data_IF_761304200895
#
_entry.id   IF_761304200895
#
_cell.length_a   1.000
_cell.length_b   1.000
_cell.length_c   1.000
_cell.angle_alpha   90.00
_cell.angle_beta   90.00
_cell.angle_gamma   90.00
#
_symmetry.space_group_name_H-M   'P 1'
#
loop_
_entity.id
_entity.type
_entity.pdbx_description
1 polymer ?
#
# COMPACT_ATOMS: atom_id res chain seq x y z
N UNK A 1 -21.46 -20.40 5.10
CA UNK A 1 -20.24 -20.29 5.86
C UNK A 1 -19.80 -18.89 5.24
N UNK A 2 -20.34 -17.93 5.63
CA UNK A 2 -19.80 -16.62 5.57
C UNK A 2 -18.59 -15.82 5.17
N UNK A 3 -17.63 -15.75 4.64
CA UNK A 3 -16.49 -15.37 4.62
C UNK A 3 -16.56 -13.80 4.58
N UNK A 4 -16.82 -13.39 5.66
CA UNK A 4 -16.73 -12.14 6.38
C UNK A 4 -16.12 -11.39 5.99
N UNK A 5 -15.92 -9.89 4.64
CA UNK A 5 -14.51 -9.43 4.34
C UNK A 5 -14.45 -8.34 5.67
N UNK A 6 -13.60 -8.89 6.44
CA UNK A 6 -12.82 -7.79 7.61
C UNK A 6 -11.60 -7.79 8.09
N UNK A 7 -10.71 -8.43 7.32
CA UNK A 7 -8.99 -8.19 7.21
C UNK A 7 -9.37 -6.38 6.45
N UNK A 8 -9.30 -5.77 7.42
CA UNK A 8 -9.18 -4.01 7.05
C UNK A 8 -7.56 -4.28 6.34
N UNK A 9 -7.62 -3.40 5.44
CA UNK A 9 -6.47 -2.83 4.85
C UNK A 9 -5.47 -2.24 5.73
N UNK A 10 -4.23 -3.71 5.94
CA UNK A 10 -2.90 -3.32 6.82
C UNK A 10 -2.08 -3.15 5.77
N UNK A 11 -1.29 -2.15 6.76
CA UNK A 11 -0.03 -2.28 6.42
C UNK A 11 1.43 -3.65 5.72
N UNK A 12 1.63 -3.16 5.07
CA UNK A 12 2.95 -3.89 3.78
C UNK A 12 4.10 -3.82 4.60
N UNK A 13 4.61 -3.02 6.13
CA UNK A 13 5.44 -3.18 6.46
C UNK A 13 5.40 -4.72 7.20
N UNK A 14 6.55 -5.45 7.50
CA UNK A 14 6.68 -6.87 8.24
C UNK A 14 6.37 -6.70 9.52
N UNK A 15 5.27 -7.53 10.39
CA UNK A 15 5.30 -7.41 11.33
C UNK A 15 4.65 -6.21 11.53
N UNK A 16 4.01 -5.54 10.65
CA UNK A 16 3.11 -4.18 11.34
C UNK A 16 1.32 -4.48 10.75
N UNK A 17 0.59 -4.50 12.17
CA UNK A 17 -0.99 -4.50 11.84
C UNK A 17 -1.43 -3.76 12.09
N UNK A 18 -1.10 -2.29 12.45
CA UNK A 18 -2.29 -1.28 11.69
C UNK A 18 -2.49 -1.04 10.45
N UNK A 19 -3.82 -0.70 10.72
CA UNK A 19 -4.54 0.11 9.13
C UNK A 19 -3.55 0.88 8.36
N UNK A 20 -3.61 0.47 7.47
CA UNK A 20 -3.18 1.89 6.20
C UNK A 20 -4.27 2.39 5.88
N UNK A 21 -3.61 3.67 5.78
CA UNK A 21 -3.91 4.67 5.30
C UNK A 21 -3.38 5.39 4.11
N UNK A 22 -2.55 4.69 3.12
CA UNK A 22 -1.31 5.34 2.05
C UNK A 22 -1.36 3.83 1.53
N UNK A 23 -1.63 4.02 0.19
CA UNK A 23 -1.25 3.23 -1.13
C UNK A 23 -0.32 3.88 -1.69
N UNK A 24 1.49 2.91 -1.58
CA UNK A 24 2.43 3.17 -2.16
C UNK A 24 2.53 2.34 -3.97
N UNK A 25 2.18 3.28 -5.01
CA UNK A 25 2.29 2.52 -6.45
C UNK A 25 3.34 2.47 -6.81
N UNK A 26 4.03 0.86 -7.20
CA UNK A 26 5.78 1.01 -7.63
C UNK A 26 5.78 0.13 -8.87
N UNK A 27 6.09 -0.27 -9.24
CA UNK A 27 6.97 -0.86 -10.48
C UNK A 27 8.75 -1.09 -10.87
N UNK A 28 9.11 -2.54 -10.87
CA UNK A 28 10.13 -2.65 -10.84
C UNK A 28 10.42 -3.30 -12.61
N UNK A 29 10.87 -2.48 -13.27
CA UNK A 29 11.04 -2.74 -14.67
C UNK A 29 12.35 -3.55 -14.82
N UNK A 30 13.00 -4.55 -13.72
CA UNK A 30 13.33 -5.67 -14.26
C UNK A 30 12.56 -6.71 -14.24
N UNK A 31 11.49 -6.42 -14.02
CA UNK A 31 10.18 -8.22 -14.02
C UNK A 31 9.04 -7.72 -14.18
N UNK A 32 9.11 -6.39 -14.64
CA UNK A 32 7.40 -5.96 -14.54
C UNK A 32 7.23 -4.59 -16.08
N UNK A 33 6.46 -5.06 -16.48
CA UNK A 33 6.09 -3.98 -17.95
C UNK A 33 6.02 -2.14 -17.39
N UNK A 34 6.48 -1.18 -18.53
CA UNK A 34 6.10 -0.20 -18.00
C UNK A 34 4.66 0.43 -17.44
N UNK A 35 3.83 -0.20 -17.43
CA UNK A 35 2.16 -0.63 -17.22
C UNK A 35 2.02 -1.07 -16.31
N UNK A 36 2.42 -2.24 -16.11
CA UNK A 36 2.20 -3.14 -14.60
C UNK A 36 2.84 -2.38 -13.34
N UNK A 37 1.68 -1.93 -12.47
CA UNK A 37 1.87 -1.22 -11.19
C UNK A 37 1.72 -2.17 -9.54
N UNK A 38 2.22 -2.40 -9.14
CA UNK A 38 1.94 -3.31 -7.75
C UNK A 38 1.66 -2.03 -6.67
N UNK A 39 1.10 -2.78 -5.63
CA UNK A 39 0.67 -1.57 -4.19
C UNK A 39 1.37 -2.24 -3.47
N UNK A 40 1.71 -1.22 -2.34
CA UNK A 40 2.48 -1.52 -1.13
C UNK A 40 1.09 -0.62 -0.17
N UNK A 41 0.52 -1.32 0.55
CA UNK A 41 -0.15 -0.25 1.88
C UNK A 41 0.80 0.04 3.25
N UNK A 42 0.54 1.48 3.40
CA UNK A 42 1.18 1.68 4.37
C UNK A 42 0.32 2.44 5.81
N UNK A 43 0.63 2.67 6.96
CA UNK A 43 0.41 3.25 7.87
C UNK A 43 1.03 4.33 7.83
N UNK A 44 0.72 5.47 8.81
CA UNK A 44 1.23 6.90 9.00
C UNK A 44 2.62 7.01 9.78
N UNK A 45 2.98 6.29 10.13
CA UNK A 45 4.71 5.73 10.79
C UNK A 45 5.32 4.82 9.99
N UNK A 46 4.86 3.82 8.72
CA UNK A 46 5.59 3.08 7.80
C UNK A 46 5.67 3.87 6.05
N UNK A 47 5.11 4.82 6.38
CA UNK A 47 4.79 5.60 5.00
C UNK A 47 5.94 5.56 4.35
N UNK A 48 6.94 6.65 5.76
CA UNK A 48 8.20 7.20 4.99
C UNK A 48 9.81 5.99 4.68
N UNK A 49 9.63 4.85 5.37
CA UNK A 49 10.40 3.98 5.29
C UNK A 49 10.16 3.32 4.22
N UNK A 50 8.88 2.96 3.71
CA UNK A 50 8.07 2.19 2.63
C UNK A 50 8.55 2.78 1.22
N UNK A 51 8.06 4.23 1.44
CA UNK A 51 8.28 5.18 0.41
C UNK A 51 9.81 5.16 0.02
N UNK A 52 11.06 5.46 1.25
CA UNK A 52 12.05 5.78 0.89
C UNK A 52 12.90 3.87 0.25
N UNK A 53 12.69 2.80 0.95
CA UNK A 53 12.92 1.41 0.09
C UNK A 53 12.62 1.67 -1.45
N UNK A 54 11.65 2.15 -1.88
CA UNK A 54 10.90 2.04 -3.23
C UNK A 54 11.91 3.16 -3.79
N UNK A 55 12.16 4.39 -3.16
CA UNK A 55 12.60 5.58 -3.88
C UNK A 55 14.15 5.01 -4.12
N UNK A 56 14.54 4.60 -3.35
CA UNK A 56 16.43 4.87 -3.63
C UNK A 56 16.39 3.65 -4.64
N UNK A 57 15.49 2.38 -5.26
CA UNK A 57 15.40 1.60 -5.76
C UNK A 57 15.08 1.68 -7.27
N UNK A 58 14.66 3.27 -7.49
CA UNK A 58 14.03 3.90 -8.47
C UNK A 58 12.74 3.28 -9.39
N UNK A 59 11.92 2.62 -8.13
CA UNK A 59 10.80 1.50 -8.07
C UNK A 59 9.67 2.65 -7.72
N UNK A 60 9.17 3.64 -7.07
CA UNK A 60 8.26 4.06 -6.82
C UNK A 60 7.79 5.07 -7.79
N UNK A 61 6.21 4.52 -7.86
CA UNK A 61 5.53 5.97 -8.74
C UNK A 61 4.75 6.82 -8.19
N UNK A 62 3.93 6.22 -7.40
CA UNK A 62 3.18 7.18 -6.40
C UNK A 62 2.92 6.86 -4.56
N UNK A 63 2.32 7.75 -4.52
CA UNK A 63 2.03 7.52 -2.72
C UNK A 63 0.84 8.19 -2.78
N UNK A 64 -0.27 7.89 -2.28
CA UNK A 64 -1.74 8.30 -2.33
C UNK A 64 -2.35 7.86 -0.99
N UNK A 65 -2.74 8.98 -0.28
CA UNK A 65 -3.71 8.63 0.70
C UNK A 65 -5.26 7.75 0.17
N UNK A 66 -5.74 6.37 1.05
CA UNK A 66 -6.35 5.82 1.12
C UNK A 66 -7.17 6.67 1.77
N UNK A 67 -8.40 6.80 1.30
CA UNK A 67 -9.46 7.07 2.59
C UNK A 67 -9.93 6.04 3.27
N UNK A 68 -9.54 6.24 4.70
CA UNK A 68 -10.08 5.15 5.61
C UNK A 68 -11.41 4.66 4.74
N UNK A 69 -11.46 3.37 4.66
CA UNK A 69 -13.11 2.83 4.19
C UNK A 69 -13.70 2.26 5.28
N UNK A 70 -14.11 3.95 5.79
CA UNK A 70 -15.63 3.86 5.78
C UNK A 70 -16.89 3.98 4.84
N UNK A 71 -17.04 3.46 4.06
CA UNK A 71 -17.84 2.97 2.55
C UNK A 71 -18.87 1.71 4.00
N UNK A 72 -19.16 2.49 4.49
CA UNK A 72 -20.29 2.21 5.17
C UNK A 72 -21.55 3.63 5.35
N UNK A 73 -21.80 4.15 3.49
CA UNK A 73 -22.63 4.67 3.44
C UNK A 73 -23.65 4.32 2.76
N UNK A 74 -25.12 4.58 3.51
CA UNK A 74 -26.28 4.06 3.26
C UNK A 74 -26.91 3.08 2.19
#
# INVERSE_FOLDING_TARGET
MTDAPGDGLICSAKGCSEPATWALRWNNPRIHTPDRRKTWLACDRHRAHLSDFLRVRGFLREVEPMASDDQSAP
#
